data_IF_295630007278
#
_entry.id   IF_295630007278
#
_cell.length_a   1.000
_cell.length_b   1.000
_cell.length_c   1.000
_cell.angle_alpha   90.00
_cell.angle_beta   90.00
_cell.angle_gamma   90.00
#
_symmetry.space_group_name_H-M   'P 1'
#
loop_
_entity.id
_entity.type
_entity.pdbx_description
1 polymer ?
#
# COMPACT_ATOMS: atom_id res chain seq x y z
N UNK A 1 22.78 4.09 7.24
CA UNK A 1 22.30 4.29 8.57
C UNK A 1 22.90 4.35 9.79
N UNK A 2 22.74 5.93 10.55
CA UNK A 2 23.02 6.15 11.76
C UNK A 2 22.70 5.36 12.91
N UNK A 3 21.27 4.92 12.67
CA UNK A 3 20.16 4.30 14.04
C UNK A 3 20.36 2.81 12.75
N UNK A 4 20.23 1.76 13.16
CA UNK A 4 19.97 0.31 12.44
C UNK A 4 18.18 0.30 11.99
N UNK A 5 17.86 1.57 11.52
CA UNK A 5 16.19 1.79 10.97
C UNK A 5 16.15 1.25 9.87
N UNK A 6 14.53 0.62 9.48
CA UNK A 6 14.10 0.70 7.86
C UNK A 6 13.51 1.73 7.25
N UNK A 7 13.82 1.64 5.64
CA UNK A 7 12.60 2.87 5.42
C UNK A 7 11.50 2.90 6.17
N UNK A 8 10.88 3.63 6.54
CA UNK A 8 9.39 3.95 6.63
C UNK A 8 8.77 4.62 5.68
N UNK A 9 7.34 4.50 5.46
CA UNK A 9 6.90 5.81 4.47
C UNK A 9 5.44 5.70 5.34
N UNK A 10 4.73 6.93 4.65
CA UNK A 10 3.60 7.33 5.36
C UNK A 10 2.54 6.71 5.45
N UNK A 11 1.61 6.04 7.05
CA UNK A 11 0.87 5.63 7.19
C UNK A 11 -0.46 6.35 7.17
N UNK A 12 -0.74 6.62 6.17
CA UNK A 12 -2.42 7.51 5.59
C UNK A 12 -3.49 6.86 6.13
N UNK A 13 -3.56 5.44 6.19
CA UNK A 13 -5.19 4.38 6.93
C UNK A 13 -5.15 5.24 8.68
N UNK A 14 -3.76 5.22 9.39
CA UNK A 14 -3.90 5.52 10.34
C UNK A 14 -3.18 7.12 10.86
N UNK A 15 -3.35 7.48 9.56
CA UNK A 15 -3.48 9.43 9.89
C UNK A 15 -4.70 9.73 9.75
N UNK A 16 -5.51 9.29 9.34
CA UNK A 16 -7.15 9.36 8.51
C UNK A 16 -7.82 9.31 10.02
N UNK A 17 -7.57 7.97 10.68
CA UNK A 17 -7.90 7.62 12.31
C UNK A 17 -7.87 8.75 13.03
N UNK A 18 -5.94 9.29 13.03
CA UNK A 18 -5.74 9.96 14.00
C UNK A 18 -6.45 11.42 13.92
N UNK A 19 -6.84 12.07 12.49
CA UNK A 19 -7.45 13.35 12.10
C UNK A 19 -8.94 12.73 12.52
N UNK A 20 -9.44 12.16 12.52
CA UNK A 20 -11.43 11.74 12.82
C UNK A 20 -11.20 11.36 14.39
N UNK A 21 -10.24 11.25 15.25
CA UNK A 21 -10.01 11.45 16.68
C UNK A 21 -10.06 12.84 17.10
N UNK A 22 -9.43 13.79 16.31
CA UNK A 22 -9.87 15.21 16.72
C UNK A 22 -7.86 15.49 16.56
N UNK A 23 -7.20 14.43 16.26
CA UNK A 23 -5.62 14.71 16.36
C UNK A 23 -5.63 16.16 15.40
N UNK A 24 -5.70 17.86 15.98
CA UNK A 24 -5.26 18.72 15.45
C UNK A 24 -3.82 19.26 14.69
N UNK A 25 -2.91 18.60 15.98
CA UNK A 25 -0.96 18.55 16.03
C UNK A 25 -0.15 17.82 15.91
N UNK A 26 0.92 17.53 15.37
CA UNK A 26 1.74 16.85 15.48
C UNK A 26 2.08 16.11 17.01
N UNK A 27 1.66 16.49 17.83
CA UNK A 27 2.10 15.89 19.27
C UNK A 27 1.30 14.66 19.61
N UNK A 28 0.03 14.87 18.72
CA UNK A 28 -0.58 13.12 19.22
C UNK A 28 0.57 11.97 18.28
N UNK A 29 1.52 12.36 17.17
CA UNK A 29 2.30 11.73 16.36
C UNK A 29 3.70 11.54 17.66
N UNK A 30 4.27 12.06 17.96
CA UNK A 30 4.96 12.28 19.21
C UNK A 30 4.77 11.27 20.28
N UNK A 31 3.75 11.44 21.14
CA UNK A 31 2.91 11.03 22.29
C UNK A 31 2.73 9.04 21.47
N UNK A 32 2.31 8.96 20.39
CA UNK A 32 2.57 7.46 20.03
C UNK A 32 3.66 6.88 19.91
N UNK A 33 4.60 7.83 18.92
CA UNK A 33 6.45 7.21 19.27
C UNK A 33 6.45 6.65 20.77
N UNK A 34 6.77 7.83 21.36
CA UNK A 34 7.32 7.76 22.97
C UNK A 34 6.64 6.47 23.31
N UNK A 35 5.07 6.43 23.45
CA UNK A 35 4.35 5.21 23.89
C UNK A 35 4.88 3.54 23.76
N UNK A 36 4.72 3.58 22.26
CA UNK A 36 5.44 2.60 21.47
C UNK A 36 7.02 2.19 21.90
N UNK A 37 7.56 3.64 22.15
CA UNK A 37 9.11 3.24 22.60
C UNK A 37 9.26 2.55 24.26
N UNK A 38 8.57 2.71 24.80
CA UNK A 38 8.09 2.61 26.35
C UNK A 38 7.65 1.15 26.24
N UNK A 39 6.92 0.87 25.73
CA UNK A 39 6.04 -0.27 25.52
C UNK A 39 7.18 -1.23 25.13
N UNK A 40 8.04 -1.04 23.75
CA UNK A 40 8.97 -1.91 23.38
C UNK A 40 10.24 -2.33 24.50
N UNK A 41 10.71 -1.05 25.17
CA UNK A 41 11.78 -1.46 26.60
C UNK A 41 10.83 -2.31 27.44
N UNK A 42 9.60 -2.10 27.78
CA UNK A 42 9.09 -3.06 29.38
C UNK A 42 8.42 -4.58 28.77
N UNK A 43 7.76 -4.35 27.84
CA UNK A 43 7.15 -5.83 26.84
C UNK A 43 7.91 -6.82 25.58
N UNK A 44 8.88 -6.29 25.71
CA UNK A 44 10.22 -7.24 25.10
C UNK A 44 10.27 -8.00 25.46
N UNK A 45 10.36 -8.73 26.69
CA UNK A 45 10.42 -9.96 27.29
C UNK A 45 8.90 -10.86 27.51
N UNK A 46 7.86 -10.39 26.85
CA UNK A 46 6.54 -10.98 26.99
C UNK A 46 6.33 -11.25 25.64
N UNK A 47 6.94 -10.43 24.29
CA UNK A 47 6.90 -10.53 22.80
C UNK A 47 7.23 -12.00 22.62
N UNK A 48 8.50 -12.28 22.96
CA UNK A 48 8.80 -13.96 22.96
C UNK A 48 7.83 -14.62 23.29
N UNK A 49 7.03 -14.47 24.03
CA UNK A 49 5.87 -15.80 24.43
C UNK A 49 4.40 -15.62 23.30
N UNK A 50 4.65 -14.60 22.43
CA UNK A 50 3.81 -14.59 21.36
C UNK A 50 3.77 -15.74 20.39
N UNK A 51 2.89 -16.49 20.04
CA UNK A 51 2.62 -17.59 19.04
C UNK A 51 2.85 -17.07 17.49
N UNK A 52 3.36 -17.98 17.05
CA UNK A 52 3.49 -16.97 15.48
C UNK A 52 1.83 -17.14 14.73
N UNK A 53 1.26 -17.97 15.35
CA UNK A 53 -0.34 -18.58 14.85
C UNK A 53 -1.19 -16.66 14.85
N UNK A 54 -0.59 -15.76 15.87
CA UNK A 54 -1.28 -15.31 16.45
C UNK A 54 -0.88 -13.77 15.48
N UNK A 55 0.24 -13.84 15.17
CA UNK A 55 0.98 -12.64 14.14
C UNK A 55 0.39 -12.90 12.67
N UNK A 56 0.39 -14.25 12.09
CA UNK A 56 0.13 -15.05 10.95
C UNK A 56 -1.24 -14.17 11.08
N UNK A 57 -2.64 -14.48 11.63
CA UNK A 57 -3.62 -14.15 11.75
C UNK A 57 -4.05 -12.81 11.68
N UNK A 58 -2.91 -11.98 12.36
CA UNK A 58 -2.81 -10.13 12.43
C UNK A 58 -2.66 -10.06 10.98
N UNK A 59 -1.56 -10.28 10.28
CA UNK A 59 -1.12 -10.33 8.78
C UNK A 59 -2.05 -10.62 7.93
N UNK A 60 -2.67 -11.70 7.83
CA UNK A 60 -4.37 -12.02 6.98
C UNK A 60 -5.12 -10.72 6.88
N UNK A 61 -5.40 -10.91 8.39
CA UNK A 61 -6.74 -9.85 8.82
C UNK A 61 -5.93 -8.14 8.24
N UNK A 62 -5.02 -7.81 8.72
CA UNK A 62 -4.82 -6.35 7.67
C UNK A 62 -4.17 -6.79 6.27
N UNK A 63 -4.04 -7.46 5.67
CA UNK A 63 -4.15 -7.90 4.09
C UNK A 63 -5.78 -7.78 3.53
N UNK A 64 -5.92 -8.68 4.27
CA UNK A 64 -7.72 -7.80 4.09
C UNK A 64 -8.45 -7.02 3.83
N UNK A 65 -7.99 -6.23 5.04
CA UNK A 65 -8.13 -4.73 5.10
C UNK A 65 -7.48 -3.78 3.88
N UNK A 66 -6.75 -3.78 3.62
CA UNK A 66 -6.27 -3.63 2.42
C UNK A 66 -6.77 -3.23 0.80
N UNK A 67 -7.79 -4.53 0.93
CA UNK A 67 -8.23 -5.04 -0.27
C UNK A 67 -9.94 -3.81 -0.01
N UNK A 68 -10.00 -3.20 -0.75
CA UNK A 68 -11.19 -2.41 -0.92
C UNK A 68 -11.94 -2.79 -2.22
N UNK A 69 -13.23 -2.91 -1.82
CA UNK A 69 -13.99 -4.19 -2.96
C UNK A 69 -14.49 -2.47 -4.03
N UNK A 70 -14.89 -1.74 -3.37
CA UNK A 70 -15.25 -0.17 -4.13
C UNK A 70 -14.12 -0.11 -4.76
N UNK A 71 -12.77 0.17 -4.21
CA UNK A 71 -11.81 0.73 -5.21
C UNK A 71 -11.53 -0.33 -6.39
N UNK A 72 -12.13 -1.46 -6.29
CA UNK A 72 -12.42 -2.53 -7.70
C UNK A 72 -13.44 -2.09 -8.38
N UNK A 73 -14.04 -2.01 -8.06
CA UNK A 73 -15.66 -1.59 -8.83
C UNK A 73 -15.35 -0.32 -9.54
N UNK A 74 -14.85 0.56 -8.71
CA UNK A 74 -14.50 1.97 -9.53
C UNK A 74 -13.29 1.63 -10.58
N UNK A 75 -12.15 0.95 -10.75
CA UNK A 75 -11.57 0.44 -11.68
C UNK A 75 -12.01 -0.52 -13.03
N UNK A 76 -12.86 -1.13 -12.39
CA UNK A 76 -13.97 -2.03 -13.55
C UNK A 76 -14.55 -0.99 -13.99
N UNK A 77 -15.07 0.06 -13.45
CA UNK A 77 -15.95 1.40 -14.60
C UNK A 77 -14.84 2.07 -15.55
N UNK A 78 -13.62 2.42 -14.74
CA UNK A 78 -12.37 3.34 -15.91
C UNK A 78 -12.50 2.71 -17.40
N UNK A 79 -12.36 1.42 -17.24
CA UNK A 79 -12.02 0.63 -18.14
C UNK A 79 -11.57 -0.79 -18.56
N UNK A 80 -11.92 -1.66 -19.27
CA UNK A 80 -10.93 -3.11 -19.09
C UNK A 80 -9.48 -3.48 -19.32
N UNK A 81 -9.31 -2.51 -19.97
CA UNK A 81 -7.69 -1.79 -19.77
C UNK A 81 -6.41 -1.94 -18.13
N UNK A 82 -7.56 -0.61 -17.89
CA UNK A 82 -6.93 -0.30 -16.50
C UNK A 82 -7.25 -2.18 -15.77
N UNK A 83 -8.61 -2.67 -15.36
CA UNK A 83 -8.69 -3.28 -14.89
C UNK A 83 -7.64 -4.19 -14.93
N UNK A 84 -7.18 -5.18 -16.09
CA UNK A 84 -6.26 -5.81 -16.85
C UNK A 84 -4.94 -5.60 -16.42
N UNK A 85 -4.45 -4.48 -16.13
CA UNK A 85 -2.82 -4.11 -15.39
C UNK A 85 -3.17 -4.23 -13.51
N UNK A 86 -4.52 -4.26 -13.33
CA UNK A 86 -4.40 -3.91 -12.12
C UNK A 86 -4.43 -5.84 -11.87
N UNK A 87 -5.00 -6.79 -12.27
CA UNK A 87 -5.05 -7.96 -12.22
C UNK A 87 -3.76 -8.34 -12.47
N UNK A 88 -3.10 -7.66 -13.54
CA UNK A 88 -1.63 -8.44 -14.15
C UNK A 88 -0.63 -8.17 -12.58
N UNK A 89 -0.76 -6.89 -12.03
CA UNK A 89 0.21 -6.23 -11.16
C UNK A 89 -0.61 -7.50 -10.09
N UNK A 90 -1.55 -7.58 -9.43
CA UNK A 90 -2.24 -8.47 -7.92
C UNK A 90 -1.02 -9.77 -8.29
N UNK A 91 -1.37 -10.52 -9.48
CA UNK A 91 -0.76 -11.86 -9.92
C UNK A 91 1.10 -11.87 -10.17
N UNK A 92 1.33 -10.69 -10.73
CA UNK A 92 3.18 -10.96 -10.83
C UNK A 92 3.57 -11.04 -9.23
N UNK A 93 3.33 -9.61 -8.77
CA UNK A 93 3.92 -9.50 -7.39
C UNK A 93 4.31 -10.56 -6.61
N UNK A 94 3.21 -11.29 -6.27
CA UNK A 94 3.13 -12.93 -5.91
C UNK A 94 4.10 -14.15 -5.97
N UNK A 95 4.31 -13.89 -7.13
CA UNK A 95 4.81 -14.75 -8.21
C UNK A 95 6.52 -14.54 -8.07
N UNK A 96 6.82 -13.08 -8.19
CA UNK A 96 8.37 -12.76 -8.75
C UNK A 96 8.47 -12.15 -7.57
N UNK A 97 8.37 -10.65 -7.50
CA UNK A 97 8.64 -9.96 -6.53
C UNK A 97 8.08 -8.47 -6.31
N UNK A 98 7.99 -7.74 -5.61
CA UNK A 98 7.13 -6.22 -5.76
C UNK A 98 7.59 -5.44 -6.45
N UNK A 99 8.84 -5.25 -6.71
CA UNK A 99 9.94 -4.44 -7.52
C UNK A 99 10.00 -5.06 -9.17
N UNK A 100 10.06 -6.47 -9.41
CA UNK A 100 10.04 -6.97 -10.58
C UNK A 100 8.64 -6.73 -11.32
N UNK A 101 7.34 -7.08 -10.33
CA UNK A 101 6.13 -7.03 -10.67
C UNK A 101 5.65 -6.00 -11.31
N UNK A 102 5.95 -4.95 -10.51
CA UNK A 102 5.39 -3.39 -10.56
C UNK A 102 6.39 -2.44 -11.91
N UNK A 103 7.37 -2.66 -11.54
CA UNK A 103 8.22 -2.08 -13.12
C UNK A 103 7.71 -3.06 -14.15
N UNK A 104 7.46 -4.36 -14.65
CA UNK A 104 6.98 -5.13 -15.42
C UNK A 104 5.95 -4.46 -16.20
N UNK A 105 5.07 -4.24 -14.95
CA UNK A 105 3.51 -3.43 -15.13
C UNK A 105 3.51 -1.99 -15.58
N UNK A 106 4.14 -1.32 -15.34
CA UNK A 106 4.39 0.18 -15.85
C UNK A 106 4.63 -0.04 -17.00
N UNK A 107 5.61 -0.83 -17.66
CA UNK A 107 6.43 -0.49 -18.94
C UNK A 107 4.94 -1.81 -19.85
N UNK A 108 4.33 -2.34 -19.55
CA UNK A 108 3.45 -2.29 -20.44
C UNK A 108 2.51 -1.33 -20.37
N UNK A 109 1.79 -0.70 -19.34
CA UNK A 109 1.16 0.21 -19.27
C UNK A 109 1.84 1.41 -20.25
N UNK A 110 2.85 2.18 -20.46
CA UNK A 110 3.40 3.11 -21.06
C UNK A 110 3.87 2.35 -22.61
N UNK A 111 3.91 1.64 -22.93
CA UNK A 111 3.81 0.90 -24.28
C UNK A 111 2.40 0.48 -24.71
N UNK A 112 1.42 0.18 -24.28
CA UNK A 112 0.19 0.19 -24.82
C UNK A 112 -0.18 1.40 -24.85
N UNK A 113 -0.15 2.79 -24.12
CA UNK A 113 -0.56 3.75 -23.69
C UNK A 113 -0.16 4.29 -25.14
N UNK A 114 1.38 4.54 -25.55
CA UNK A 114 1.76 4.85 -26.60
C UNK A 114 1.83 3.92 -27.92
N UNK A 115 1.31 2.99 -28.05
CA UNK A 115 0.59 2.40 -29.39
C UNK A 115 -0.92 2.42 -29.72
N UNK A 116 -1.56 3.05 -28.37
CA UNK A 116 -2.74 3.78 -28.40
C UNK A 116 -2.99 5.20 -28.78
N UNK A 117 -1.94 5.96 -28.62
CA UNK A 117 -1.64 7.31 -28.82
C UNK A 117 -1.13 7.47 -29.98
N UNK A 118 -0.38 6.38 -31.09
CA UNK A 118 -0.14 6.42 -32.10
C UNK A 118 -0.95 6.03 -33.02
N UNK A 119 -2.16 5.51 -32.59
CA UNK A 119 -3.28 4.53 -33.58
C UNK A 119 -4.52 5.83 -33.60
N UNK A 120 -4.24 6.75 -32.59
CA UNK A 120 -5.45 7.69 -32.64
C UNK A 120 -4.60 8.88 -33.28
N UNK A 121 -4.12 8.81 -34.12
CA UNK A 121 -3.77 10.66 -34.64
C UNK A 121 -4.95 11.93 -34.22
N UNK A 122 -3.76 12.69 -33.68
CA UNK A 122 -5.41 13.81 -33.38
C UNK A 122 -6.49 14.29 -34.15
N UNK A 123 -7.22 14.03 -33.85
CA UNK A 123 -8.59 14.55 -34.35
C UNK A 123 -8.66 16.11 -33.82
N UNK A 124 -7.83 17.04 -34.50
CA UNK A 124 -8.06 18.45 -34.67
C UNK A 124 -9.36 18.63 -33.70
N UNK A 125 -8.63 20.05 -32.92
CA UNK A 125 -9.17 21.27 -32.59
C UNK A 125 -10.51 22.05 -33.07
N UNK A 126 -11.46 22.41 -32.96
CA UNK A 126 -12.44 23.53 -32.97
C UNK A 126 -13.15 23.88 -31.77
#
# INVERSE_FOLDING_TARGET
PLVQGFPCTGALARTATSIKSGARTPMAGYFKAILKLVMAFYLAQYLELVPMACIGGILVWVASNMIKPAEIKEIKHLGKFEFSIMLYTAVMVPLTDFLTGVLSALIIYFAVKYAFNKIKPKETSH
#
